data_IF_444356315749
#
_entry.id   IF_444356315749
#
_cell.length_a   1.000
_cell.length_b   1.000
_cell.length_c   1.000
_cell.angle_alpha   90.00
_cell.angle_beta   90.00
_cell.angle_gamma   90.00
#
_symmetry.space_group_name_H-M   'P 1'
#
loop_
_entity.id
_entity.type
_entity.pdbx_description
1 polymer ?
#
# COMPACT_ATOMS: atom_id res chain seq x y z
N UNK A 1 -65.99 23.22 26.13
CA UNK A 1 -64.59 22.77 26.40
C UNK A 1 -65.42 21.44 26.62
N UNK A 2 -65.11 20.69 25.72
CA UNK A 2 -65.16 19.50 25.11
C UNK A 2 -64.15 19.38 23.69
N UNK A 3 -62.73 18.68 24.42
CA UNK A 3 -62.03 17.76 23.15
C UNK A 3 -62.60 16.46 22.53
N UNK A 4 -63.32 16.45 21.60
CA UNK A 4 -63.43 15.48 20.27
C UNK A 4 -62.45 14.68 19.77
N UNK A 5 -61.34 13.30 20.62
CA UNK A 5 -60.24 12.84 19.71
C UNK A 5 -61.05 11.95 18.88
N UNK A 6 -60.73 12.43 17.79
CA UNK A 6 -60.42 11.39 16.59
C UNK A 6 -59.40 10.43 16.30
N UNK A 7 -59.67 9.36 16.66
CA UNK A 7 -58.62 8.25 16.59
C UNK A 7 -58.79 7.52 15.03
N UNK A 8 -57.54 7.92 14.46
CA UNK A 8 -57.93 7.19 12.77
C UNK A 8 -56.70 5.91 13.57
N UNK A 9 -57.15 4.91 12.81
CA UNK A 9 -56.59 3.52 12.78
C UNK A 9 -55.67 3.36 11.47
N UNK A 10 -53.97 3.62 11.93
CA UNK A 10 -53.38 3.48 10.20
C UNK A 10 -52.30 1.94 11.38
N UNK A 11 -52.63 0.96 11.18
CA UNK A 11 -51.81 0.25 11.71
C UNK A 11 -50.89 -0.32 10.19
N UNK A 12 -49.85 0.84 10.53
CA UNK A 12 -48.86 -0.31 9.13
C UNK A 12 -47.59 -0.81 10.19
N UNK A 13 -48.26 -2.33 9.89
CA UNK A 13 -46.98 -3.28 10.35
C UNK A 13 -45.95 -3.33 9.51
N UNK A 14 -44.83 -2.54 10.00
CA UNK A 14 -43.45 -2.52 9.95
C UNK A 14 -42.92 -4.29 9.94
N UNK A 15 -43.13 -5.23 9.19
CA UNK A 15 -42.81 -6.59 8.74
C UNK A 15 -40.98 -6.00 8.57
N UNK A 16 -40.14 -6.31 9.59
CA UNK A 16 -38.53 -6.67 10.18
C UNK A 16 -38.38 -7.57 9.00
N UNK A 17 -37.94 -7.80 7.79
CA UNK A 17 -37.21 -8.96 7.42
C UNK A 17 -35.74 -8.88 7.94
N UNK A 18 -35.63 -9.33 8.70
CA UNK A 18 -34.19 -9.64 9.41
C UNK A 18 -33.25 -10.26 7.74
N UNK A 19 -32.70 -9.79 6.76
CA UNK A 19 -31.94 -10.61 5.94
C UNK A 19 -30.38 -11.18 6.74
N UNK A 20 -30.29 -11.80 7.50
CA UNK A 20 -29.16 -12.79 7.42
C UNK A 20 -28.36 -12.40 5.95
N UNK A 21 -27.42 -11.80 5.69
CA UNK A 21 -25.80 -10.92 5.28
C UNK A 21 -25.31 -12.77 5.58
N UNK A 22 -25.35 -13.91 5.67
CA UNK A 22 -24.43 -14.56 5.52
C UNK A 22 -23.23 -14.40 4.71
N UNK A 23 -22.08 -13.68 5.21
CA UNK A 23 -20.93 -13.31 3.99
C UNK A 23 -20.36 -14.83 3.50
N UNK A 24 -20.51 -14.87 2.67
CA UNK A 24 -19.97 -15.86 1.96
C UNK A 24 -18.84 -15.49 1.46
N UNK A 25 -17.71 -15.53 2.34
CA UNK A 25 -16.14 -15.61 2.64
C UNK A 25 -16.05 -15.91 0.74
N UNK A 26 -15.50 -15.70 -0.12
CA UNK A 26 -15.20 -16.64 -1.34
C UNK A 26 -14.06 -17.35 -0.12
N UNK A 27 -13.69 -18.28 -0.23
CA UNK A 27 -12.78 -19.67 0.01
C UNK A 27 -12.21 -19.41 -1.01
N UNK A 28 -11.02 -18.25 -0.75
CA UNK A 28 -9.68 -17.76 -1.82
C UNK A 28 -9.39 -19.77 -1.84
N UNK A 29 -9.54 -20.22 -3.63
CA UNK A 29 -8.71 -21.60 -3.52
C UNK A 29 -7.45 -20.98 -3.67
N UNK A 30 -6.89 -21.47 -2.78
CA UNK A 30 -4.93 -21.31 -2.72
C UNK A 30 -4.64 -22.62 -3.80
N UNK A 31 -3.99 -21.87 -4.71
CA UNK A 31 -3.07 -21.86 -5.75
C UNK A 31 -2.05 -22.64 -5.13
N UNK A 32 -1.88 -24.05 -4.93
CA UNK A 32 -0.93 -24.80 -4.16
C UNK A 32 0.33 -24.82 -4.90
N UNK A 33 -0.01 -24.00 -6.29
CA UNK A 33 1.41 -24.35 -7.19
C UNK A 33 2.73 -24.08 -6.27
N UNK A 34 4.15 -24.05 -6.14
CA UNK A 34 4.99 -23.46 -5.43
C UNK A 34 5.41 -22.32 -6.17
N UNK A 35 5.91 -21.58 -5.16
CA UNK A 35 6.06 -19.90 -5.49
C UNK A 35 7.63 -19.80 -6.13
N UNK A 36 7.99 -19.83 -7.63
CA UNK A 36 8.97 -20.05 -8.52
C UNK A 36 9.65 -18.99 -8.55
N UNK A 37 9.61 -17.61 -8.30
CA UNK A 37 9.89 -16.83 -9.00
C UNK A 37 9.34 -15.41 -7.78
N UNK A 38 10.00 -14.15 -7.98
CA UNK A 38 9.64 -12.81 -7.32
C UNK A 38 8.55 -12.41 -8.13
N UNK A 39 7.94 -12.79 -9.02
CA UNK A 39 6.76 -12.53 -9.83
C UNK A 39 5.69 -13.46 -9.38
N UNK A 40 5.78 -14.80 -9.26
CA UNK A 40 4.88 -15.28 -8.65
C UNK A 40 4.11 -14.87 -7.30
N UNK A 41 5.49 -14.85 -6.39
CA UNK A 41 5.26 -14.07 -5.22
C UNK A 41 4.33 -12.51 -4.92
N UNK A 42 4.73 -11.95 -5.87
CA UNK A 42 3.78 -10.59 -5.72
C UNK A 42 2.66 -10.88 -6.18
N UNK A 43 2.50 -11.45 -7.82
CA UNK A 43 0.96 -11.81 -7.56
C UNK A 43 0.39 -12.55 -6.69
N UNK A 44 0.46 -13.40 -6.08
CA UNK A 44 -0.05 -14.20 -4.70
C UNK A 44 -0.29 -12.97 -3.76
N UNK A 45 0.50 -11.81 -3.50
CA UNK A 45 0.63 -11.14 -2.25
C UNK A 45 -0.63 -10.00 -2.51
N UNK A 46 -0.85 -9.61 -4.39
CA UNK A 46 -1.43 -8.79 -4.91
C UNK A 46 -2.62 -9.28 -4.62
N UNK A 47 -2.94 -10.07 -4.83
CA UNK A 47 -4.83 -10.97 -4.80
C UNK A 47 -5.01 -10.26 -3.14
N UNK A 48 -4.42 -10.35 -2.28
CA UNK A 48 -4.30 -10.24 -1.05
C UNK A 48 -4.43 -8.53 -1.07
N UNK A 49 -4.02 -7.75 -1.42
CA UNK A 49 -3.95 -6.44 -1.14
C UNK A 49 -5.23 -6.04 -0.60
N UNK A 50 -5.33 -4.99 0.27
CA UNK A 50 -6.55 -4.37 1.13
C UNK A 50 -6.79 -3.09 0.05
N UNK A 51 -6.07 -2.55 -0.58
CA UNK A 51 -6.56 -1.73 -1.74
C UNK A 51 -7.21 -2.73 -2.50
N UNK A 52 -7.20 -3.57 -3.35
CA UNK A 52 -7.70 -4.33 -4.25
C UNK A 52 -9.43 -4.61 -4.09
N UNK A 53 -9.07 -4.90 -2.68
CA UNK A 53 -10.67 -5.78 -1.97
C UNK A 53 -11.52 -4.09 -1.56
N UNK A 54 -10.82 -3.45 -2.06
CA UNK A 54 -11.71 -1.87 -1.58
C UNK A 54 -12.26 -0.99 -2.67
N UNK A 55 -11.13 -1.14 -4.16
CA UNK A 55 -11.69 -0.71 -4.80
C UNK A 55 -12.56 -1.05 -5.69
N UNK A 56 -13.50 -1.66 -5.27
CA UNK A 56 -14.64 -2.07 -6.34
C UNK A 56 -15.92 -0.92 -5.51
N UNK A 57 -15.56 -0.77 -4.10
CA UNK A 57 -16.46 0.41 -3.57
C UNK A 57 -16.16 1.75 -3.91
N UNK A 58 -14.99 2.27 -3.64
CA UNK A 58 -14.31 3.27 -4.55
C UNK A 58 -15.09 3.69 -5.53
N UNK A 59 -14.85 2.55 -6.63
CA UNK A 59 -15.57 2.87 -8.09
C UNK A 59 -17.09 3.11 -8.11
N UNK A 60 -17.56 2.16 -7.12
CA UNK A 60 -19.58 2.31 -6.82
C UNK A 60 -19.54 3.89 -6.81
N UNK A 61 -18.74 4.53 -5.24
CA UNK A 61 -18.87 5.63 -4.98
C UNK A 61 -18.62 6.79 -6.39
N UNK A 62 -17.54 6.62 -7.06
CA UNK A 62 -17.51 7.55 -7.97
C UNK A 62 -18.65 7.71 -9.07
N UNK A 63 -19.20 6.35 -9.45
CA UNK A 63 -20.07 6.27 -10.24
C UNK A 63 -21.47 6.75 -9.68
N UNK A 64 -21.59 6.32 -8.61
CA UNK A 64 -22.74 7.62 -7.47
C UNK A 64 -22.43 9.15 -8.27
N UNK A 65 -21.67 9.54 -7.40
CA UNK A 65 -21.00 10.89 -7.56
C UNK A 65 -21.43 10.91 -9.30
N UNK A 66 -20.99 10.70 -10.05
CA UNK A 66 -21.18 10.98 -11.54
C UNK A 66 -22.67 11.09 -11.91
N UNK A 67 -23.37 9.82 -11.74
CA UNK A 67 -24.82 9.41 -11.90
C UNK A 67 -25.64 11.20 -11.19
N UNK A 68 -25.07 11.32 -9.87
CA UNK A 68 -25.36 12.49 -9.43
C UNK A 68 -25.17 13.82 -9.65
N UNK A 69 -24.07 14.13 -10.36
CA UNK A 69 -23.89 15.38 -11.39
C UNK A 69 -24.25 15.33 -12.56
N UNK A 70 -25.39 14.00 -13.15
CA UNK A 70 -25.72 13.74 -14.62
C UNK A 70 -27.02 14.03 -15.01
N UNK A 71 -27.95 14.80 -13.59
CA UNK A 71 -29.19 14.96 -13.48
C UNK A 71 -29.53 17.01 -13.80
N UNK A 72 -30.44 17.35 -14.31
CA UNK A 72 -31.19 18.43 -14.30
C UNK A 72 -31.03 19.15 -12.90
N UNK A 73 -31.05 18.70 -12.13
CA UNK A 73 -31.21 19.05 -10.51
C UNK A 73 -29.95 19.18 -9.15
N UNK A 74 -30.02 19.99 -8.46
CA UNK A 74 -28.81 19.58 -7.87
C UNK A 74 -29.13 19.06 -6.27
N UNK A 75 -30.39 18.04 -6.26
CA UNK A 75 -30.42 16.86 -6.02
C UNK A 75 -32.24 16.20 -6.10
N UNK A 76 -32.89 15.44 -5.37
CA UNK A 76 -34.25 15.41 -5.35
C UNK A 76 -34.96 16.56 -5.36
N UNK A 77 -36.37 16.42 -6.04
CA UNK A 77 -37.25 17.09 -6.12
C UNK A 77 -37.74 17.03 -4.66
N UNK A 78 -38.45 18.10 -4.37
CA UNK A 78 -38.79 18.48 -3.10
C UNK A 78 -40.65 18.32 -3.41
N UNK A 79 -41.86 17.71 -2.93
CA UNK A 79 -42.94 17.44 -2.85
C UNK A 79 -43.44 18.56 -1.45
N UNK A 80 -44.18 19.11 -1.16
CA UNK A 80 -44.85 19.52 -0.28
C UNK A 80 -46.28 19.93 -0.64
N UNK A 81 -46.85 19.98 0.84
CA UNK A 81 -48.08 19.84 0.87
C UNK A 81 -48.83 20.93 1.92
N UNK A 82 -49.98 22.11 1.40
CA UNK A 82 -49.89 22.84 2.41
C UNK A 82 -52.02 22.78 2.37
N UNK A 83 -52.38 23.16 3.85
CA UNK A 83 -53.70 23.55 3.44
C UNK A 83 -53.71 24.37 4.80
N UNK A 84 -54.83 25.03 4.55
CA UNK A 84 -54.39 26.71 5.54
C UNK A 84 -56.24 26.47 5.40
N UNK A 85 -56.71 26.71 7.11
CA UNK A 85 -58.14 26.78 6.90
C UNK A 85 -58.56 28.19 7.75
N UNK A 86 -59.11 28.95 6.88
CA UNK A 86 -59.52 30.22 7.85
C UNK A 86 -61.11 30.32 8.56
N UNK A 87 -61.18 31.43 8.87
CA UNK A 87 -62.16 31.56 9.99
C UNK A 87 -63.13 31.86 8.55
N UNK A 88 -64.41 31.49 8.89
CA UNK A 88 -65.54 31.45 7.64
C UNK A 88 -66.13 30.56 6.79
N UNK A 89 -64.95 28.85 7.23
CA UNK A 89 -65.37 28.43 6.48
C UNK A 89 -64.14 27.48 4.77
N UNK A 90 -63.75 29.43 4.85
CA UNK A 90 -62.19 28.78 3.76
C UNK A 90 -61.26 28.20 3.85
N UNK A 91 -61.31 27.64 2.71
CA UNK A 91 -60.37 25.77 3.06
C UNK A 91 -59.28 26.14 1.86
N UNK A 92 -58.06 26.59 1.45
CA UNK A 92 -57.02 26.77 1.23
C UNK A 92 -56.32 25.42 0.93
N UNK A 93 -55.53 24.79 -0.73
CA UNK A 93 -54.90 23.17 -0.57
C UNK A 93 -54.16 23.54 -1.05
N UNK A 94 -52.72 23.37 -1.48
CA UNK A 94 -51.55 23.85 -1.90
C UNK A 94 -50.73 22.39 -2.35
N UNK A 95 -50.20 21.98 -3.46
CA UNK A 95 -49.17 21.11 -3.59
C UNK A 95 -47.70 21.58 -4.41
N UNK A 96 -47.41 21.08 -3.99
CA UNK A 96 -45.77 21.87 -4.70
C UNK A 96 -44.65 20.93 -4.98
N UNK A 97 -44.66 21.05 -6.21
CA UNK A 97 -42.77 20.23 -6.74
C UNK A 97 -41.94 20.87 -6.40
N UNK A 98 -40.47 21.32 -5.67
CA UNK A 98 -39.52 22.40 -6.08
C UNK A 98 -38.38 21.67 -6.26
N UNK A 99 -37.68 22.11 -6.88
CA UNK A 99 -36.32 21.52 -6.95
C UNK A 99 -35.43 22.49 -7.41
N UNK A 100 -33.70 22.31 -7.03
CA UNK A 100 -33.02 23.40 -7.12
C UNK A 100 -32.00 23.08 -8.34
N UNK A 101 -32.36 24.27 -9.36
CA UNK A 101 -31.85 23.55 -11.11
C UNK A 101 -30.61 23.99 -10.80
N UNK A 102 -29.87 23.08 -11.79
CA UNK A 102 -28.07 22.94 -11.86
C UNK A 102 -27.99 24.15 -13.16
N UNK A 103 -26.75 25.10 -12.35
CA UNK A 103 -25.94 26.20 -13.27
C UNK A 103 -25.40 25.08 -14.53
N UNK A 104 -25.81 26.32 -15.65
CA UNK A 104 -25.04 25.98 -16.96
C UNK A 104 -23.59 25.45 -16.62
N UNK A 105 -23.02 24.11 -17.27
CA UNK A 105 -21.50 23.83 -16.76
C UNK A 105 -21.44 22.72 -15.67
N UNK A 106 -22.37 23.28 -14.36
CA UNK A 106 -22.02 22.52 -13.38
C UNK A 106 -21.89 20.68 -13.38
N UNK A 107 -22.76 20.66 -14.27
CA UNK A 107 -23.14 19.09 -14.48
C UNK A 107 -21.55 18.34 -15.26
N UNK A 108 -21.42 18.92 -16.35
CA UNK A 108 -20.38 18.97 -16.95
C UNK A 108 -19.24 18.94 -15.90
N UNK A 109 -18.77 19.92 -14.83
CA UNK A 109 -17.57 19.72 -14.24
C UNK A 109 -17.71 19.22 -12.93
N UNK A 110 -19.17 18.58 -12.71
CA UNK A 110 -19.32 17.58 -11.24
C UNK A 110 -18.78 16.01 -12.04
N UNK A 111 -19.27 15.65 -13.72
CA UNK A 111 -18.73 14.84 -14.09
C UNK A 111 -17.63 14.47 -14.54
N UNK A 112 -16.78 15.93 -14.76
CA UNK A 112 -15.41 15.91 -15.29
C UNK A 112 -14.50 15.05 -13.76
N UNK A 113 -14.58 15.82 -12.40
CA UNK A 113 -14.35 15.77 -10.66
C UNK A 113 -14.53 14.02 -11.12
N UNK A 114 -15.48 13.25 -11.24
CA UNK A 114 -16.02 12.64 -10.74
C UNK A 114 -14.93 11.05 -11.69
N UNK A 115 -14.86 11.92 -12.92
CA UNK A 115 -13.73 10.96 -13.73
C UNK A 115 -12.59 10.82 -13.27
N UNK A 116 -12.08 12.26 -13.27
CA UNK A 116 -10.25 12.13 -12.48
C UNK A 116 -10.71 11.32 -11.59
N UNK A 117 -11.43 11.58 -10.75
CA UNK A 117 -11.26 11.15 -9.14
C UNK A 117 -11.39 9.00 -9.60
N UNK A 118 -11.66 8.97 -10.34
CA UNK A 118 -11.71 7.31 -11.21
C UNK A 118 -10.54 7.09 -11.54
N UNK A 119 -10.07 7.72 -12.04
CA UNK A 119 -8.24 7.96 -12.36
C UNK A 119 -7.47 7.84 -11.43
N UNK A 120 -7.59 8.60 -10.37
CA UNK A 120 -6.49 8.44 -9.00
C UNK A 120 -7.05 7.19 -7.93
N UNK A 121 -7.97 6.52 -8.46
CA UNK A 121 -8.12 5.73 -7.67
C UNK A 121 -7.28 4.34 -8.37
N UNK A 122 -7.57 4.56 -9.35
CA UNK A 122 -7.06 3.26 -9.95
C UNK A 122 -5.19 3.67 -10.52
N UNK A 123 -4.77 4.77 -10.44
CA UNK A 123 -3.48 5.54 -10.05
C UNK A 123 -3.00 4.93 -8.67
N UNK A 124 -3.55 4.97 -7.68
CA UNK A 124 -3.32 4.84 -6.63
C UNK A 124 -2.96 3.30 -6.29
N UNK A 125 -3.92 2.54 -6.98
CA UNK A 125 -4.25 0.79 -6.58
C UNK A 125 -2.37 0.62 -7.50
N UNK A 126 -2.37 1.19 -8.34
CA UNK A 126 -1.11 0.58 -8.87
C UNK A 126 -0.01 1.22 -7.93
N UNK A 127 0.20 2.04 -7.39
CA UNK A 127 1.16 2.81 -6.65
C UNK A 127 1.11 1.83 -5.28
N UNK A 128 0.27 1.48 -4.80
CA UNK A 128 0.07 0.37 -3.45
C UNK A 128 0.83 -1.18 -4.22
N UNK A 129 0.33 -1.45 -5.23
CA UNK A 129 1.26 -2.33 -5.74
C UNK A 129 2.72 -2.44 -6.06
N UNK A 130 3.10 -1.66 -6.24
CA UNK A 130 4.65 -1.05 -6.29
C UNK A 130 5.20 -1.19 -4.79
N UNK A 131 4.53 -0.33 -3.85
CA UNK A 131 4.97 -0.62 -2.75
C UNK A 131 4.99 -1.73 -1.80
N UNK A 132 3.79 -2.96 -2.02
CA UNK A 132 3.69 -4.05 -1.82
C UNK A 132 5.19 -4.60 -3.00
N UNK A 133 5.77 -4.61 -4.14
CA UNK A 133 6.80 -5.15 -4.81
C UNK A 133 8.21 -4.81 -3.73
N UNK A 134 7.84 -3.26 -3.32
CA UNK A 134 9.38 -2.96 -2.49
C UNK A 134 9.22 -3.81 -1.23
N UNK A 135 7.90 -4.02 -0.14
CA UNK A 135 8.22 -4.96 0.53
C UNK A 135 8.79 -6.55 0.49
N UNK A 136 7.82 -6.89 -0.68
CA UNK A 136 8.41 -8.49 -1.13
C UNK A 136 9.86 -8.65 -1.64
N UNK A 137 10.23 -7.62 -2.24
CA UNK A 137 11.73 -7.39 -2.31
C UNK A 137 13.01 -7.33 -1.54
N UNK A 138 12.36 -6.80 -0.47
CA UNK A 138 12.74 -6.11 1.05
C UNK A 138 12.68 -7.21 1.65
N UNK A 139 11.49 -7.89 2.32
CA UNK A 139 11.77 -9.93 2.88
C UNK A 139 12.83 -10.78 2.05
N UNK A 140 12.70 -11.29 1.26
CA UNK A 140 13.05 -11.71 0.33
C UNK A 140 14.28 -11.62 0.08
N UNK A 141 15.11 -10.37 -0.03
CA UNK A 141 16.64 -10.43 0.14
C UNK A 141 17.03 -10.74 1.38
N UNK A 142 16.20 -9.91 2.61
CA UNK A 142 16.40 -10.92 3.97
C UNK A 142 16.10 -11.90 4.16
N UNK A 143 15.36 -13.01 3.58
CA UNK A 143 15.51 -14.36 3.12
C UNK A 143 16.85 -15.55 2.83
N UNK A 144 16.98 -14.86 1.83
CA UNK A 144 18.46 -15.14 1.20
C UNK A 144 19.96 -14.89 1.62
N UNK A 145 19.99 -13.68 2.66
CA UNK A 145 20.98 -13.24 3.24
C UNK A 145 20.66 -14.52 4.62
N UNK A 146 20.17 -14.77 5.07
CA UNK A 146 20.02 -15.09 6.57
C UNK A 146 19.88 -16.70 6.31
N UNK A 147 19.27 -17.21 4.83
CA UNK A 147 19.72 -18.85 4.43
C UNK A 147 21.07 -18.60 4.29
N UNK A 148 22.17 -17.80 3.43
CA UNK A 148 23.28 -18.07 3.06
C UNK A 148 24.15 -18.06 4.37
N UNK A 149 23.60 -17.03 5.35
CA UNK A 149 24.94 -16.93 6.71
C UNK A 149 24.25 -18.76 7.39
N UNK A 150 23.12 -18.76 7.16
CA UNK A 150 23.00 -20.34 8.47
C UNK A 150 24.14 -21.35 7.75
N UNK A 151 24.04 -21.43 6.40
CA UNK A 151 24.67 -21.90 5.68
C UNK A 151 26.28 -22.12 6.05
N UNK A 152 26.54 -21.10 5.92
CA UNK A 152 27.97 -20.39 6.15
C UNK A 152 28.31 -21.06 7.32
N UNK A 153 27.58 -20.52 8.37
CA UNK A 153 28.03 -21.18 9.68
C UNK A 153 27.82 -22.95 9.95
N UNK A 154 26.92 -23.05 9.36
CA UNK A 154 26.76 -24.65 9.27
C UNK A 154 28.22 -25.33 9.06
N UNK A 155 28.82 -24.99 7.91
CA UNK A 155 30.09 -25.86 6.72
C UNK A 155 31.05 -25.04 8.41
N UNK A 156 31.00 -24.05 8.90
CA UNK A 156 32.21 -23.81 9.94
C UNK A 156 31.88 -24.70 11.21
N UNK A 157 30.71 -24.71 11.87
CA UNK A 157 30.33 -25.47 12.70
C UNK A 157 31.11 -26.96 12.29
N UNK A 158 30.78 -27.89 11.25
CA UNK A 158 31.56 -28.81 11.07
C UNK A 158 32.76 -28.67 10.83
N UNK A 159 33.77 -28.03 10.36
CA UNK A 159 35.21 -28.23 10.25
C UNK A 159 35.35 -28.15 11.68
N UNK A 160 35.11 -26.85 12.22
CA UNK A 160 35.58 -26.83 14.10
C UNK A 160 35.83 -28.13 14.70
N UNK A 161 34.38 -28.31 14.78
CA UNK A 161 34.08 -29.77 15.10
C UNK A 161 35.01 -31.16 14.96
N UNK A 162 35.50 -31.17 13.45
CA UNK A 162 36.55 -32.20 13.31
C UNK A 162 37.61 -31.90 13.86
N UNK A 163 37.74 -30.75 13.52
CA UNK A 163 39.56 -30.29 13.92
C UNK A 163 39.32 -30.19 15.78
N UNK A 164 38.30 -29.63 16.00
CA UNK A 164 38.27 -30.34 17.90
C UNK A 164 38.42 -31.47 18.21
N UNK A 165 37.99 -32.68 17.40
CA UNK A 165 38.50 -34.01 17.87
C UNK A 165 39.58 -34.52 17.42
N UNK A 166 40.39 -33.73 16.32
CA UNK A 166 41.60 -34.52 16.08
C UNK A 166 42.67 -33.26 16.89
N UNK A 167 41.94 -32.43 17.00
CA UNK A 167 43.05 -31.74 18.30
C UNK A 167 43.41 -32.53 19.56
N UNK A 168 42.06 -33.21 20.21
CA UNK A 168 41.81 -33.98 21.08
C UNK A 168 42.81 -34.98 21.14
N UNK A 169 42.93 -36.07 20.18
CA UNK A 169 42.92 -36.74 19.94
C UNK A 169 45.00 -37.26 20.33
N UNK A 170 45.55 -35.66 19.69
CA UNK A 170 46.57 -35.12 19.35
C UNK A 170 47.09 -35.00 21.34
N UNK A 171 46.39 -34.27 21.77
CA UNK A 171 46.82 -34.01 23.17
C UNK A 171 46.45 -35.14 24.25
N UNK A 172 45.47 -35.93 24.09
CA UNK A 172 45.92 -37.48 24.50
C UNK A 172 47.19 -38.16 24.16
N UNK A 173 47.43 -38.35 22.82
CA UNK A 173 48.62 -38.74 22.82
C UNK A 173 49.98 -37.77 22.98
N UNK A 174 49.99 -37.08 23.66
CA UNK A 174 50.79 -35.85 24.13
C UNK A 174 51.61 -35.19 23.17
N UNK A 175 50.95 -35.11 21.96
CA UNK A 175 51.80 -34.40 20.76
C UNK A 175 51.63 -33.36 20.62
N UNK A 176 50.44 -32.57 21.20
CA UNK A 176 49.66 -31.62 21.17
C UNK A 176 49.21 -30.89 22.91
N UNK A 177 50.04 -29.08 23.11
CA UNK A 177 49.56 -28.52 24.48
C UNK A 177 47.76 -28.77 24.89
N UNK A 178 47.63 -29.02 25.62
CA UNK A 178 46.53 -28.91 26.25
C UNK A 178 45.87 -27.52 26.37
N UNK A 179 46.41 -26.47 26.26
CA UNK A 179 45.92 -25.14 25.90
C UNK A 179 45.54 -24.92 24.21
N UNK A 180 45.81 -25.84 23.61
CA UNK A 180 45.36 -25.52 21.77
C UNK A 180 43.79 -26.28 21.56
N UNK A 181 43.89 -27.54 22.70
CA UNK A 181 42.16 -27.63 22.99
C UNK A 181 41.11 -27.10 23.28
N UNK A 182 41.72 -26.20 24.38
CA UNK A 182 41.07 -25.60 24.67
C UNK A 182 40.59 -23.96 23.76
N UNK A 183 41.67 -23.56 23.42
CA UNK A 183 41.11 -22.69 21.79
C UNK A 183 40.40 -23.43 21.04
N UNK A 184 40.35 -24.41 20.42
CA UNK A 184 40.02 -25.08 19.72
C UNK A 184 38.07 -25.35 20.21
N UNK A 185 38.52 -25.75 21.05
CA UNK A 185 37.07 -26.01 22.23
C UNK A 185 36.24 -24.46 22.25
N UNK A 186 36.91 -23.30 22.21
CA UNK A 186 35.73 -22.24 22.21
C UNK A 186 35.62 -21.51 21.04
N UNK A 187 36.51 -21.90 19.87
CA UNK A 187 36.27 -21.90 18.61
C UNK A 187 34.89 -22.32 17.97
N UNK A 188 34.77 -23.80 18.05
CA UNK A 188 33.53 -24.72 18.21
C UNK A 188 32.55 -24.14 18.61
N UNK A 189 32.64 -23.08 20.09
CA UNK A 189 31.60 -23.16 21.03
C UNK A 189 31.14 -21.28 20.25
N UNK A 190 32.09 -20.75 19.74
CA UNK A 190 31.55 -19.42 19.50
C UNK A 190 30.99 -19.76 18.03
N UNK A 191 31.13 -21.05 16.98
CA UNK A 191 31.02 -21.37 15.74
C UNK A 191 29.23 -21.69 16.26
N UNK A 192 29.01 -22.30 16.93
CA UNK A 192 27.72 -23.15 17.51
C UNK A 192 27.21 -21.32 18.19
N UNK A 193 27.46 -20.35 19.00
CA UNK A 193 26.55 -19.65 19.24
C UNK A 193 26.30 -18.87 17.67
N UNK A 194 27.25 -18.43 17.02
CA UNK A 194 26.93 -17.33 15.57
C UNK A 194 25.82 -18.71 14.32
N UNK A 195 25.83 -19.61 14.59
CA UNK A 195 24.54 -20.65 13.90
C UNK A 195 23.49 -20.56 14.79
N UNK A 196 23.44 -20.63 16.26
CA UNK A 196 22.37 -20.01 16.54
C UNK A 196 21.33 -18.98 16.07
N UNK A 197 22.31 -17.67 16.52
CA UNK A 197 22.12 -16.67 15.94
C UNK A 197 21.22 -16.79 14.61
N UNK A 198 22.18 -17.02 13.51
CA UNK A 198 22.14 -17.23 12.25
C UNK A 198 20.61 -18.11 11.98
N UNK A 199 20.21 -19.00 12.15
CA UNK A 199 18.86 -19.80 12.57
C UNK A 199 17.85 -19.11 13.58
N UNK A 200 18.37 -18.03 14.26
CA UNK A 200 16.85 -17.07 15.17
C UNK A 200 16.49 -16.00 13.55
N UNK A 201 17.49 -15.66 13.20
CA UNK A 201 17.32 -14.98 12.03
C UNK A 201 16.28 -14.84 10.69
N UNK A 202 16.92 -16.03 10.22
CA UNK A 202 16.03 -17.39 9.50
C UNK A 202 14.92 -17.20 9.62
N UNK A 203 14.80 -17.59 10.74
CA UNK A 203 13.37 -18.02 11.68
C UNK A 203 12.57 -16.50 11.24
N UNK A 204 12.70 -15.38 12.07
CA UNK A 204 12.73 -14.30 11.35
C UNK A 204 11.96 -13.99 10.30
N UNK A 205 13.18 -14.24 9.17
CA UNK A 205 12.84 -13.29 8.08
C UNK A 205 11.92 -14.50 7.07
N UNK A 206 11.42 -15.81 7.56
CA UNK A 206 10.47 -16.79 6.91
C UNK A 206 9.62 -16.41 7.64
N UNK A 207 9.20 -15.75 8.71
CA UNK A 207 7.80 -15.45 8.96
C UNK A 207 7.67 -14.05 8.92
N UNK A 208 8.40 -13.10 8.04
CA UNK A 208 8.29 -12.06 7.33
C UNK A 208 7.32 -12.02 5.89
N UNK A 209 8.25 -13.41 5.18
CA UNK A 209 8.21 -13.73 4.12
C UNK A 209 6.74 -14.57 3.90
N UNK A 210 6.72 -15.10 4.97
CA UNK A 210 5.24 -16.10 5.03
C UNK A 210 3.56 -15.14 5.53
N UNK A 211 3.95 -14.14 5.89
CA UNK A 211 3.17 -12.89 6.50
C UNK A 211 2.61 -12.18 5.15
N UNK A 212 3.24 -12.11 4.09
CA UNK A 212 3.48 -11.24 3.19
C UNK A 212 2.84 -12.34 1.75
N UNK A 213 3.19 -13.27 1.60
CA UNK A 213 2.94 -14.18 0.95
C UNK A 213 1.53 -15.77 0.74
N UNK A 214 2.34 -15.54 2.42
CA UNK A 214 1.62 -16.58 2.78
C UNK A 214 1.83 -18.08 2.68
N UNK A 215 3.16 -18.20 1.87
CA UNK A 215 4.19 -19.79 1.87
C UNK A 215 5.67 -19.21 1.96
N UNK A 216 6.45 -20.04 1.84
CA UNK A 216 8.09 -19.75 1.88
C UNK A 216 8.31 -20.07 1.08
N UNK A 217 9.20 -19.49 -0.46
CA UNK A 217 9.63 -20.03 -1.64
C UNK A 217 10.31 -20.68 -1.20
N UNK A 218 11.23 -21.77 -1.75
CA UNK A 218 12.42 -22.66 -1.70
C UNK A 218 13.88 -22.04 -2.28
N UNK A 219 13.39 -21.39 -3.79
CA UNK A 219 14.59 -20.77 -4.31
C UNK A 219 14.07 -19.60 -5.10
N UNK A 220 15.00 -18.69 -5.12
CA UNK A 220 14.46 -17.76 -6.15
C UNK A 220 15.70 -16.92 -6.67
N UNK A 221 15.39 -16.64 -8.26
CA UNK A 221 16.60 -16.18 -9.00
C UNK A 221 16.67 -14.64 -8.93
N UNK A 222 18.00 -14.02 -8.90
CA UNK A 222 18.47 -12.86 -9.00
C UNK A 222 17.26 -12.05 -10.05
N UNK A 223 16.68 -11.42 -9.87
CA UNK A 223 16.13 -9.63 -10.25
C UNK A 223 16.77 -9.03 -11.76
N UNK A 224 16.70 -9.18 -12.51
CA UNK A 224 17.19 -8.30 -13.55
C UNK A 224 17.31 -7.24 -13.78
N UNK A 225 18.48 -6.66 -14.19
CA UNK A 225 18.18 -4.89 -14.45
C UNK A 225 17.38 -4.81 -15.10
N UNK A 226 16.55 -3.92 -15.04
CA UNK A 226 15.32 -3.51 -15.93
C UNK A 226 16.37 -2.20 -16.47
N UNK A 227 15.88 -2.15 -17.44
CA UNK A 227 16.05 -0.42 -18.27
C UNK A 227 15.71 1.10 -17.56
N UNK A 228 16.62 1.72 -17.70
CA UNK A 228 16.03 3.02 -17.35
C UNK A 228 14.52 3.00 -17.58
N UNK A 229 14.20 3.87 -16.94
CA UNK A 229 12.48 4.05 -17.16
C UNK A 229 12.47 5.67 -17.07
N UNK A 230 11.58 6.45 -17.36
CA UNK A 230 11.42 8.07 -17.17
C UNK A 230 10.40 8.38 -15.73
N UNK A 231 10.76 9.08 -15.04
CA UNK A 231 10.03 9.72 -13.89
C UNK A 231 8.92 9.77 -14.07
N UNK A 232 8.59 9.65 -15.16
CA UNK A 232 6.89 10.10 -15.13
C UNK A 232 6.09 9.54 -15.70
N UNK A 233 6.92 8.01 -15.86
CA UNK A 233 6.27 6.81 -16.03
C UNK A 233 6.20 5.76 -14.60
N UNK A 234 6.57 6.82 -13.33
CA UNK A 234 6.65 6.20 -12.07
C UNK A 234 5.22 5.97 -11.40
N UNK A 235 4.78 4.98 -10.73
CA UNK A 235 3.29 4.94 -10.60
C UNK A 235 3.14 5.53 -9.24
N UNK A 236 3.77 5.84 -8.40
CA UNK A 236 3.56 6.83 -7.11
C UNK A 236 3.24 8.26 -7.59
N UNK A 237 4.31 8.48 -8.62
CA UNK A 237 4.22 10.12 -8.96
C UNK A 237 3.17 10.31 -9.95
N UNK A 238 2.92 9.06 -10.94
CA UNK A 238 1.49 9.23 -11.28
C UNK A 238 0.29 9.01 -10.72
N UNK A 239 -0.06 8.54 -9.16
CA UNK A 239 -0.68 8.51 -8.36
C UNK A 239 -1.05 9.85 -7.91
N UNK A 240 0.16 10.59 -7.49
CA UNK A 240 0.39 11.56 -6.76
C UNK A 240 -0.48 12.71 -8.15
N UNK A 241 0.27 12.64 -8.97
CA UNK A 241 -0.42 13.82 -9.96
C UNK A 241 -2.21 13.52 -10.49
N UNK A 242 -2.49 12.05 -10.68
CA UNK A 242 -4.17 11.93 -10.88
C UNK A 242 -4.87 12.33 -9.51
N UNK A 243 -4.44 12.04 -8.13
CA UNK A 243 -4.93 12.73 -7.21
C UNK A 243 -5.21 14.65 -7.24
N UNK A 244 -4.22 15.21 -7.92
CA UNK A 244 -3.61 16.96 -7.84
C UNK A 244 -4.83 16.85 -8.56
N UNK A 245 -4.90 16.40 -9.82
CA UNK A 245 -6.13 16.31 -10.61
C UNK A 245 -7.30 16.28 -10.28
N UNK A 246 -7.54 15.35 -9.55
CA UNK A 246 -8.62 14.97 -9.35
C UNK A 246 -9.21 16.12 -7.99
N UNK A 247 -8.18 16.24 -7.21
CA UNK A 247 -8.65 17.78 -6.17
C UNK A 247 -8.91 18.94 -7.07
N UNK A 248 -7.84 19.72 -7.91
CA UNK A 248 -8.45 20.49 -8.85
C UNK A 248 -9.78 20.43 -9.49
N UNK A 249 -9.95 19.30 -10.15
CA UNK A 249 -11.45 19.32 -10.62
C UNK A 249 -12.59 19.75 -9.74
N UNK A 250 -12.39 18.56 -8.39
CA UNK A 250 -12.84 19.03 -7.60
C UNK A 250 -13.30 20.52 -6.90
N UNK A 251 -12.42 20.76 -7.10
CA UNK A 251 -12.12 22.93 -6.18
C UNK A 251 -12.43 23.49 -7.40
N UNK A 252 -12.35 23.03 -9.04
CA UNK A 252 -13.70 23.52 -9.81
C UNK A 252 -15.25 23.25 -9.58
N UNK A 253 -15.50 22.08 -9.14
CA UNK A 253 -16.61 22.06 -9.14
C UNK A 253 -17.46 22.72 -7.91
N UNK A 254 -16.73 22.52 -6.93
CA UNK A 254 -17.28 23.44 -5.45
C UNK A 254 -17.44 25.27 -5.51
N UNK A 255 -16.65 25.11 -6.68
CA UNK A 255 -16.94 26.91 -7.41
C UNK A 255 -18.48 27.35 -7.63
N UNK A 256 -19.31 25.93 -7.50
CA UNK A 256 -20.43 26.14 -8.21
C UNK A 256 -21.23 26.40 -7.45
N UNK A 257 -20.91 26.39 -6.27
CA UNK A 257 -21.92 25.86 -4.86
C UNK A 257 -21.73 27.57 -4.20
N UNK A 258 -20.36 28.26 -4.77
CA UNK A 258 -21.06 29.45 -3.91
C UNK A 258 -21.94 30.15 -5.08
N UNK A 259 -22.70 30.26 -6.15
CA UNK A 259 -23.20 30.84 -6.40
C UNK A 259 -25.04 30.42 -5.70
N UNK A 260 -25.72 31.83 -5.93
CA UNK A 260 -27.18 31.41 -5.51
C UNK A 260 -27.90 30.13 -6.05
N UNK A 261 -28.47 29.04 -5.21
CA UNK A 261 -29.08 28.31 -6.02
C UNK A 261 -30.51 28.28 -6.67
N UNK A 262 -30.85 28.49 -7.99
CA UNK A 262 -31.99 28.88 -8.41
C UNK A 262 -32.54 27.68 -8.08
N UNK A 263 -34.08 27.96 -7.58
CA UNK A 263 -35.30 26.74 -7.40
C UNK A 263 -36.63 27.17 -7.96
N UNK A 264 -36.41 26.01 -9.09
CA UNK A 264 -37.99 26.38 -9.24
C UNK A 264 -38.94 25.87 -8.92
N UNK A 265 -40.00 26.09 -8.75
CA UNK A 265 -41.84 25.15 -8.11
C UNK A 265 -42.56 25.48 -9.08
N UNK A 266 -43.00 24.17 -9.45
CA UNK A 266 -44.57 23.87 -9.87
C UNK A 266 -45.48 23.71 -9.04
N UNK A 267 -46.75 23.77 -9.05
CA UNK A 267 -47.82 23.33 -8.52
C UNK A 267 -49.49 23.53 -8.28
N UNK A 268 -49.93 23.05 -7.78
CA UNK A 268 -51.35 23.43 -7.87
C UNK A 268 -52.55 23.68 -6.68
N UNK A 269 -53.17 24.88 -6.78
CA UNK A 269 -53.96 25.52 -5.62
C UNK A 269 -55.37 25.21 -5.81
N UNK A 270 -55.91 24.77 -4.99
CA UNK A 270 -57.61 24.63 -4.91
C UNK A 270 -57.57 25.30 -4.02
N UNK A 271 -58.75 26.12 -3.91
CA UNK A 271 -59.43 27.92 -3.27
C UNK A 271 -60.93 27.03 -3.11
N UNK A 272 -60.92 27.26 -1.76
CA UNK A 272 -62.62 27.89 -1.90
C UNK A 272 -63.01 28.82 -0.62
N UNK A 273 -63.68 30.36 -1.47
CA UNK A 273 -64.08 31.30 -0.56
C UNK A 273 -65.08 31.23 -0.34
N UNK A 274 -66.18 30.63 -0.18
CA UNK A 274 -67.80 30.67 0.36
C UNK A 274 -67.59 29.29 0.86
N UNK A 275 -67.92 28.76 2.11
CA UNK A 275 -68.39 27.25 2.48
C UNK A 275 -69.29 26.63 1.32
N UNK A 276 -70.54 27.59 0.81
CA UNK A 276 -71.12 27.08 0.05
C UNK A 276 -70.68 26.92 -1.61
N UNK A 277 -70.10 28.12 -2.08
CA UNK A 277 -69.31 28.04 -3.39
C UNK A 277 -68.26 26.48 -3.76
N UNK A 278 -68.04 26.86 -5.14
CA UNK A 278 -66.99 25.70 -5.70
C UNK A 278 -65.88 25.68 -5.46
N UNK A 279 -64.91 24.85 -5.63
CA UNK A 279 -63.15 24.85 -5.40
C UNK A 279 -63.02 25.66 -6.76
N UNK A 280 -62.06 26.46 -6.96
CA UNK A 280 -61.35 27.31 -7.70
C UNK A 280 -59.95 26.55 -7.90
N UNK A 281 -59.69 26.19 -9.08
CA UNK A 281 -58.15 25.55 -9.49
C UNK A 281 -57.23 26.19 -9.97
N UNK A 282 -56.09 26.53 -9.27
CA UNK A 282 -54.85 27.51 -9.81
C UNK A 282 -53.46 26.61 -10.17
N UNK A 283 -52.44 27.33 -11.38
CA UNK A 283 -51.74 26.22 -11.48
C UNK A 283 -50.72 27.58 -11.00
N UNK A 284 -49.77 26.74 -10.35
CA UNK A 284 -48.72 27.71 -9.50
C UNK A 284 -47.21 27.30 -10.25
N UNK A 285 -46.24 28.62 -10.50
CA UNK A 285 -45.30 28.26 -11.16
C UNK A 285 -44.25 29.53 -10.33
N UNK A 286 -43.42 29.28 -10.04
CA UNK A 286 -42.72 29.80 -9.22
C UNK A 286 -40.99 29.88 -9.03
N UNK A 287 -40.21 30.87 -8.81
CA UNK A 287 -39.13 30.36 -9.01
C UNK A 287 -38.32 31.20 -7.79
N UNK A 288 -37.42 30.85 -6.89
CA UNK A 288 -37.18 31.29 -5.94
C UNK A 288 -35.43 31.48 -6.16
N UNK A 289 -34.71 32.91 -5.89
CA UNK A 289 -33.46 33.05 -5.50
C UNK A 289 -33.10 33.39 -4.61
N UNK A 290 -32.26 32.96 -3.78
CA UNK A 290 -31.72 33.24 -2.81
C UNK A 290 -30.63 34.58 -2.42
N UNK A 291 -31.56 35.37 -1.61
CA UNK A 291 -30.78 37.01 -1.73
C UNK A 291 -29.50 36.95 -0.59
N UNK A 292 -27.82 36.97 -1.31
CA UNK A 292 -26.61 36.65 -0.30
C UNK A 292 -26.19 36.07 -0.82
N UNK A 293 -24.74 35.64 -0.07
CA UNK A 293 -24.00 34.58 -0.80
C UNK A 293 -23.80 34.01 0.40
N UNK A 294 -23.64 32.41 0.15
CA UNK A 294 -23.60 30.80 1.29
C UNK A 294 -21.95 31.38 1.47
N UNK A 295 -21.75 31.66 2.53
CA UNK A 295 -20.23 31.77 3.37
C UNK A 295 -19.83 30.59 3.62
N UNK A 296 -20.29 29.54 4.10
CA UNK A 296 -20.50 28.25 3.89
C UNK A 296 -19.87 27.47 2.86
N UNK A 297 -20.16 27.55 1.95
CA UNK A 297 -20.11 27.18 0.20
C UNK A 297 -18.63 27.96 -0.18
N UNK A 298 -18.69 29.34 0.28
CA UNK A 298 -17.12 30.20 -0.34
C UNK A 298 -16.28 29.17 0.46
N UNK A 299 -16.04 29.07 1.97
CA UNK A 299 -15.20 28.25 2.78
C UNK A 299 -14.86 27.43 2.08
N UNK A 300 -15.90 26.40 1.80
CA UNK A 300 -16.15 25.06 1.10
C UNK A 300 -15.35 24.76 -0.08
N UNK A 301 -14.84 25.75 -1.18
CA UNK A 301 -14.82 26.07 -1.99
C UNK A 301 -13.04 26.54 -1.77
N UNK A 302 -13.03 27.33 -0.72
CA UNK A 302 -11.81 27.83 -0.21
C UNK A 302 -10.61 26.49 0.03
N UNK A 303 -11.39 25.91 0.50
CA UNK A 303 -10.56 24.58 1.29
C UNK A 303 -10.27 23.16 0.54
N UNK A 304 -11.18 23.49 -0.51
CA UNK A 304 -10.89 22.09 -1.60
C UNK A 304 -9.87 23.11 -2.73
N UNK A 305 -9.88 24.72 -2.97
CA UNK A 305 -8.66 25.18 -3.54
C UNK A 305 -7.85 24.87 -3.04
N UNK A 306 -7.76 24.97 -1.56
CA UNK A 306 -6.38 24.86 -0.50
C UNK A 306 -5.48 23.07 -0.90
N UNK A 307 -6.49 22.33 -0.72
CA UNK A 307 -6.44 21.00 -0.74
C UNK A 307 -6.01 20.51 -1.72
N UNK A 308 -6.31 21.34 -3.48
CA UNK A 308 -5.88 21.08 -4.33
C UNK A 308 -4.53 21.44 -4.70
N UNK A 309 -4.20 22.80 -4.31
CA UNK A 309 -2.66 23.49 -4.36
C UNK A 309 -1.53 22.72 -3.45
N UNK A 310 -2.22 22.23 -2.33
CA UNK A 310 -1.29 21.15 -1.64
C UNK A 310 -1.10 19.86 -2.29
N UNK A 311 -1.96 19.63 -2.59
CA UNK A 311 -1.59 18.28 -3.76
C UNK A 311 -0.51 18.04 -4.97
N UNK A 312 -0.55 19.09 -5.17
CA UNK A 312 0.06 19.73 -6.48
C UNK A 312 1.24 19.98 -5.86
N UNK A 313 1.76 20.53 -4.95
CA UNK A 313 2.73 21.06 -4.04
C UNK A 313 4.03 19.48 -4.20
N UNK A 314 2.71 18.46 -3.35
CA UNK A 314 2.72 16.92 -2.85
C UNK A 314 3.84 16.67 -3.97
N UNK A 315 3.25 16.71 -5.33
CA UNK A 315 3.84 15.68 -6.32
C UNK A 315 4.78 16.20 -6.98
N UNK A 316 4.74 17.67 -6.43
CA UNK A 316 5.90 18.15 -7.32
C UNK A 316 7.34 17.94 -6.32
N UNK A 317 7.28 17.17 -4.67
CA UNK A 317 7.99 17.29 -3.60
C UNK A 317 8.27 15.79 -3.77
N UNK A 318 7.45 15.23 -4.28
CA UNK A 318 7.38 13.65 -4.70
C UNK A 318 8.72 13.58 -6.00
N UNK A 319 8.00 14.10 -6.63
CA UNK A 319 8.96 13.80 -7.96
C UNK A 319 10.21 14.01 -7.91
N UNK A 320 11.09 15.45 -6.81
CA UNK A 320 12.38 15.38 -6.14
C UNK A 320 12.70 14.12 -5.44
N UNK A 321 12.23 13.53 -4.44
CA UNK A 321 12.56 12.84 -3.74
C UNK A 321 12.80 11.33 -5.04
N UNK A 322 11.88 11.22 -5.98
CA UNK A 322 11.91 9.73 -6.66
C UNK A 322 13.03 10.10 -7.68
N UNK A 323 13.66 11.09 -8.38
CA UNK A 323 15.02 11.27 -8.64
C UNK A 323 16.01 11.05 -8.22
N UNK A 324 15.83 11.49 -6.43
CA UNK A 324 17.08 11.37 -5.38
C UNK A 324 16.91 9.81 -5.58
N UNK A 325 15.80 9.57 -5.06
CA UNK A 325 15.99 8.21 -4.68
C UNK A 325 16.34 7.18 -5.88
N UNK A 326 16.30 7.35 -6.70
CA UNK A 326 16.67 6.58 -7.92
C UNK A 326 17.99 6.98 -8.24
N UNK A 327 19.21 7.89 -8.26
CA UNK A 327 20.22 8.57 -8.29
C UNK A 327 21.08 7.57 -6.88
N UNK A 328 20.24 7.53 -5.91
CA UNK A 328 20.79 7.12 -4.70
C UNK A 328 20.73 5.53 -4.74
N UNK A 329 19.94 5.05 -5.40
CA UNK A 329 20.08 3.43 -5.49
C UNK A 329 20.78 3.03 -6.67
N UNK A 330 21.13 3.89 -8.00
CA UNK A 330 22.11 3.29 -8.79
C UNK A 330 23.51 3.41 -7.95
N UNK A 331 23.75 4.59 -7.33
CA UNK A 331 24.76 4.74 -6.62
C UNK A 331 25.30 3.45 -5.58
N UNK A 332 24.23 2.74 -4.85
CA UNK A 332 24.27 2.02 -4.18
C UNK A 332 24.79 0.18 -4.82
N UNK A 333 23.80 0.59 -5.86
CA UNK A 333 24.25 -0.45 -6.95
C UNK A 333 25.64 -0.71 -7.63
N UNK A 334 26.21 0.84 -7.69
CA UNK A 334 27.93 0.37 -8.41
C UNK A 334 28.73 -0.12 -7.18
N UNK A 335 28.40 1.02 -5.48
CA UNK A 335 29.04 0.58 -4.71
C UNK A 335 29.17 -1.01 -4.39
N UNK A 336 28.02 -1.76 -4.31
CA UNK A 336 27.98 -2.86 -4.10
C UNK A 336 28.20 -3.77 -5.08
N UNK A 337 28.63 -3.55 -6.38
CA UNK A 337 29.46 -4.04 -7.32
C UNK A 337 31.04 -4.12 -6.88
N UNK A 338 31.54 -2.93 -6.46
CA UNK A 338 32.85 -3.10 -5.90
C UNK A 338 33.27 -3.49 -5.05
N UNK A 339 32.19 -4.00 -4.36
CA UNK A 339 32.17 -4.46 -2.90
C UNK A 339 32.25 -5.76 -2.53
N UNK A 340 31.75 -6.30 -4.08
CA UNK A 340 31.73 -8.26 -4.44
C UNK A 340 33.01 -8.19 -4.70
N UNK A 341 33.51 -7.32 -5.60
CA UNK A 341 35.36 -7.56 -6.28
C UNK A 341 36.00 -7.50 -5.29
N UNK A 342 36.13 -6.84 -4.24
CA UNK A 342 36.81 -6.46 -3.04
C UNK A 342 36.95 -8.23 -1.93
N UNK A 343 35.36 -8.42 -2.05
CA UNK A 343 35.37 -9.25 -1.15
C UNK A 343 35.80 -10.60 -1.69
N UNK A 344 35.25 -10.79 -3.20
CA UNK A 344 36.40 -11.90 -4.52
C UNK A 344 38.03 -12.25 -3.68
N UNK A 345 38.29 -10.89 -3.55
CA UNK A 345 39.97 -10.82 -4.03
C UNK A 345 40.17 -11.29 -2.50
N UNK A 346 39.84 -10.57 -1.41
CA UNK A 346 39.92 -10.72 -0.51
C UNK A 346 40.45 -12.09 0.20
N UNK A 347 38.60 -12.60 -0.19
CA UNK A 347 38.56 -14.10 0.09
C UNK A 347 39.23 -15.03 -0.72
N UNK A 348 39.93 -15.13 -1.80
CA UNK A 348 41.07 -15.21 -2.81
C UNK A 348 41.92 -15.31 -2.19
N UNK A 349 42.70 -14.42 -1.32
CA UNK A 349 44.10 -14.00 -1.13
C UNK A 349 44.31 -15.22 0.52
N UNK A 350 43.20 -14.84 1.60
CA UNK A 350 43.13 -15.66 2.29
C UNK A 350 42.64 -16.78 2.79
N UNK A 351 42.34 -17.95 1.52
CA UNK A 351 42.42 -19.03 1.02
C UNK A 351 43.68 -19.14 0.31
N UNK A 352 44.23 -18.41 -0.25
CA UNK A 352 46.24 -19.19 -0.53
C UNK A 352 46.91 -19.19 0.75
N UNK A 353 46.43 -17.78 1.58
CA UNK A 353 47.02 -17.77 3.40
C UNK A 353 46.76 -19.04 3.66
N UNK A 354 45.53 -19.19 3.79
CA UNK A 354 45.48 -20.34 4.96
C UNK A 354 45.95 -21.62 4.42
N UNK A 355 46.26 -22.36 2.56
CA UNK A 355 46.99 -23.59 2.70
C UNK A 355 48.27 -23.42 2.39
N UNK A 356 48.94 -21.69 2.51
CA UNK A 356 50.03 -21.93 2.82
C UNK A 356 50.64 -21.95 4.35
N UNK A 357 49.70 -21.30 5.44
CA UNK A 357 49.69 -21.67 7.04
C UNK A 357 49.29 -23.13 6.96
N UNK A 358 48.83 -24.09 6.22
CA UNK A 358 48.33 -25.54 6.51
C UNK A 358 49.43 -26.69 6.28
N UNK A 359 50.48 -25.58 5.23
CA UNK A 359 51.76 -26.25 4.73
C UNK A 359 53.13 -26.23 5.93
N UNK A 360 52.68 -24.88 6.41
CA UNK A 360 53.87 -24.76 7.70
C UNK A 360 53.54 -25.62 8.61
N UNK A 361 52.56 -25.77 8.70
CA UNK A 361 52.01 -25.88 10.18
C UNK A 361 51.70 -27.72 10.07
N UNK A 362 51.82 -28.32 8.98
CA UNK A 362 52.20 -30.15 8.75
C UNK A 362 54.25 -30.12 9.02
N UNK A 363 54.60 -28.83 8.27
CA UNK A 363 56.40 -28.85 8.38
C UNK A 363 56.29 -28.30 9.82
N UNK A 364 55.56 -28.37 10.84
CA UNK A 364 56.50 -27.76 12.26
C UNK A 364 56.63 -26.33 12.09
N UNK A 365 56.59 -25.79 11.22
CA UNK A 365 57.28 -24.26 11.70
C UNK A 365 56.34 -23.45 12.06
N UNK A 366 54.87 -23.35 11.74
CA UNK A 366 53.75 -22.44 12.19
C UNK A 366 52.85 -23.49 13.28
N UNK A 367 52.48 -22.46 14.57
CA UNK A 367 51.65 -23.04 15.51
C UNK A 367 50.44 -23.33 15.37
N UNK A 368 49.90 -24.07 16.02
CA UNK A 368 48.10 -24.13 15.84
C UNK A 368 47.21 -23.17 16.06
N UNK A 369 47.78 -22.14 17.12
CA UNK A 369 47.10 -20.88 17.21
C UNK A 369 47.39 -20.18 16.32
N UNK A 370 48.27 -19.49 15.20
CA UNK A 370 48.35 -18.93 14.19
C UNK A 370 47.49 -19.45 13.30
N UNK A 371 47.49 -21.00 12.73
CA UNK A 371 46.57 -21.74 11.66
C UNK A 371 45.16 -21.08 12.09
N UNK A 372 44.24 -21.11 13.60
CA UNK A 372 43.37 -21.25 13.85
C UNK A 372 43.00 -19.67 13.36
N UNK A 373 43.79 -18.60 13.51
CA UNK A 373 43.80 -17.17 13.38
C UNK A 373 43.55 -17.38 11.87
N UNK A 374 44.40 -17.76 11.08
CA UNK A 374 44.14 -17.86 9.45
C UNK A 374 43.07 -18.32 9.09
N UNK A 375 42.85 -19.43 9.83
CA UNK A 375 41.00 -20.43 9.28
C UNK A 375 39.99 -19.16 10.03
N UNK A 376 39.90 -18.39 10.89
CA UNK A 376 38.58 -17.49 11.51
C UNK A 376 39.02 -16.58 10.52
N UNK A 377 40.28 -15.93 10.17
CA UNK A 377 40.24 -14.58 9.24
C UNK A 377 39.68 -15.69 7.65
N UNK A 378 39.91 -16.65 7.19
CA UNK A 378 38.94 -17.00 5.88
C UNK A 378 37.11 -17.21 5.86
N UNK A 379 37.46 -18.08 7.41
CA UNK A 379 35.73 -17.93 7.34
C UNK A 379 34.85 -16.64 7.30
N UNK A 380 35.26 -15.14 7.93
CA UNK A 380 35.11 -13.91 7.88
C UNK A 380 35.00 -13.83 6.53
N UNK A 381 35.92 -13.97 5.65
CA UNK A 381 36.36 -13.54 4.27
C UNK A 381 34.51 -14.07 3.59
N UNK A 382 34.36 -15.17 3.83
CA UNK A 382 33.56 -16.69 3.08
C UNK A 382 32.20 -15.75 3.59
N UNK A 383 31.70 -15.51 4.73
CA UNK A 383 30.78 -14.61 4.96
C UNK A 383 30.53 -13.16 4.97
N UNK A 384 31.72 -12.12 4.82
CA UNK A 384 31.59 -11.10 4.42
C UNK A 384 31.38 -11.40 2.13
N UNK A 385 31.67 -11.93 1.60
CA UNK A 385 31.62 -12.56 0.34
C UNK A 385 29.75 -13.30 0.24
N UNK A 386 29.52 -13.94 1.06
CA UNK A 386 28.04 -14.39 0.73
C UNK A 386 27.54 -13.05 1.07
N UNK A 387 27.44 -11.99 1.99
CA UNK A 387 26.83 -11.37 2.30
C UNK A 387 26.61 -9.72 1.09
N UNK A 388 28.19 -9.80 0.45
CA UNK A 388 28.45 -9.41 -0.69
C UNK A 388 27.59 -9.54 -2.34
N UNK A 389 27.67 -10.69 -2.84
CA UNK A 389 26.70 -11.22 -3.79
C UNK A 389 25.27 -10.61 -3.27
N UNK A 390 24.78 -11.21 -1.97
CA UNK A 390 22.97 -10.93 -1.47
C UNK A 390 22.74 -9.24 -1.44
N UNK A 391 23.86 -8.38 -1.65
CA UNK A 391 23.92 -7.09 -1.45
C UNK A 391 23.69 -6.24 -2.57
N UNK A 392 24.62 -6.81 -3.73
CA UNK A 392 24.32 -6.67 -5.16
C UNK A 392 22.99 -6.96 -5.95
N UNK A 393 22.80 -8.29 -5.62
CA UNK A 393 21.46 -8.20 -5.65
C UNK A 393 20.30 -7.58 -5.58
N UNK A 394 20.71 -7.51 -4.12
CA UNK A 394 19.57 -6.73 -3.41
C UNK A 394 19.58 -5.40 -3.81
N UNK A 395 20.24 -4.96 -4.76
CA UNK A 395 20.84 -3.21 -4.90
C UNK A 395 20.09 -3.20 -6.49
N UNK A 396 20.42 -4.09 -7.24
CA UNK A 396 19.63 -4.16 -8.31
C UNK A 396 17.69 -4.18 -8.52
N UNK A 397 17.49 -4.96 -7.17
CA UNK A 397 15.87 -5.07 -7.15
C UNK A 397 15.75 -3.71 -6.37
N UNK A 398 16.32 -2.78 -5.64
CA UNK A 398 15.90 -1.65 -4.87
C UNK A 398 16.33 -0.45 -5.77
N UNK A 399 17.23 -0.84 -6.98
CA UNK A 399 17.07 -0.09 -8.37
C UNK A 399 15.28 -0.14 -9.20
N UNK A 400 15.18 -0.99 -9.58
CA UNK A 400 13.96 -1.87 -9.89
C UNK A 400 13.25 -0.96 -9.46
N UNK A 401 13.08 -1.01 -8.10
CA UNK A 401 12.13 -0.54 -6.81
C UNK A 401 11.95 1.04 -6.94
N UNK A 402 12.95 1.76 -7.31
CA UNK A 402 13.33 3.29 -7.26
C UNK A 402 13.09 3.64 -8.58
N UNK A 403 12.83 3.01 -10.06
CA UNK A 403 12.35 3.30 -11.08
C UNK A 403 11.34 3.00 -11.20
N UNK A 404 10.33 2.37 -10.17
CA UNK A 404 8.80 2.56 -10.64
C UNK A 404 8.47 1.10 -11.18
N UNK A 405 9.50 -0.07 -11.13
CA UNK A 405 9.61 -1.22 -12.23
C UNK A 405 8.51 -1.87 -11.27
N UNK A 406 7.55 -2.79 -11.80
CA UNK A 406 7.26 -4.42 -10.62
C UNK A 406 7.70 -5.70 -11.01
N UNK A 407 7.99 -6.31 -9.73
CA UNK A 407 8.55 -7.75 -10.57
C UNK A 407 8.15 -8.58 -11.47
#
# INVERSE_FOLDING_TARGET
MNLMLIRLPFGVGVMLLGAAVMALSPALAQDDAPVASLHDAFERAAARLPEAAASPALKAQVDAQRRAASGPFVGPPVVSGDVLTRSGGIIEQEARVSAAIRWPGEGRSGISAAALAGDAVNAKLVAAQLTLAGDIRTAYWQLAGARSAVEIEQQHVAIARVETEQVARLVQAGVQARRELLASQADLAAAMGRLSASESDLAEARASVEGLIGDVPDIFGDEDLSPSTDIETHPALRAAEANAKALEANAAYARFGTRPRVEGTIGVRRERNDPRGNYEDALLVGIAVPLGRDQRAIADAGGARAEALAAVAEAARLRLRLIADQRAASVRLSIAERALVDAEMRQSALREALMLTERGRTEGEIGYIEYLRARQALFDADRDLGAARIAKSAAISNLNQAMGVLP
#
